data_IF_461109139165
#
_entry.id   IF_461109139165
#
_cell.length_a   1.000
_cell.length_b   1.000
_cell.length_c   1.000
_cell.angle_alpha   90.00
_cell.angle_beta   90.00
_cell.angle_gamma   90.00
#
_symmetry.space_group_name_H-M   'P 1'
#
loop_
_entity.id
_entity.type
_entity.pdbx_description
1 polymer ?
#
# COMPACT_ATOMS: atom_id res chain seq x y z
N UNK A 1 30.48 21.04 -35.62
CA UNK A 1 29.26 20.76 -34.90
C UNK A 1 30.09 19.51 -34.15
N UNK A 2 29.35 19.35 -32.49
CA UNK A 2 29.87 18.03 -32.13
C UNK A 2 28.63 17.25 -31.22
N UNK A 3 27.70 18.09 -31.33
CA UNK A 3 26.14 17.26 -30.78
C UNK A 3 25.53 17.18 -31.94
N UNK A 4 24.81 15.92 -32.33
CA UNK A 4 24.15 15.72 -33.64
C UNK A 4 22.76 15.69 -33.31
N UNK A 5 22.67 15.42 -32.15
CA UNK A 5 21.26 15.49 -31.50
C UNK A 5 20.88 15.63 -29.82
N UNK A 6 19.67 15.85 -29.64
CA UNK A 6 19.61 16.86 -27.95
C UNK A 6 18.25 15.89 -27.94
N UNK A 7 18.17 14.71 -27.40
CA UNK A 7 17.07 14.03 -26.28
C UNK A 7 16.38 15.09 -25.16
N UNK A 8 15.50 15.41 -24.86
CA UNK A 8 14.63 16.03 -24.22
C UNK A 8 14.25 14.98 -23.01
N UNK A 9 14.49 14.88 -21.41
CA UNK A 9 13.59 14.20 -20.61
C UNK A 9 13.54 14.92 -19.23
N UNK A 10 12.12 15.18 -18.90
CA UNK A 10 11.54 15.52 -17.76
C UNK A 10 12.37 14.94 -16.43
N UNK A 11 11.99 15.90 -15.68
CA UNK A 11 12.95 15.97 -13.91
C UNK A 11 11.98 14.35 -13.72
N UNK A 12 10.91 14.19 -13.41
CA UNK A 12 10.50 12.66 -13.14
C UNK A 12 10.67 11.19 -13.76
N UNK A 13 10.57 11.75 -15.06
CA UNK A 13 11.34 10.69 -15.59
C UNK A 13 12.68 10.55 -15.34
N UNK A 14 13.44 11.39 -15.30
CA UNK A 14 14.84 10.99 -14.90
C UNK A 14 15.20 10.32 -13.27
N UNK A 15 14.31 10.91 -12.26
CA UNK A 15 14.28 10.36 -11.07
C UNK A 15 14.00 9.37 -11.05
N UNK A 16 12.20 8.90 -12.11
CA UNK A 16 12.23 7.63 -12.27
C UNK A 16 13.16 6.08 -12.19
N UNK A 17 13.99 6.74 -13.65
CA UNK A 17 14.78 5.96 -14.31
C UNK A 17 15.82 5.54 -13.13
N UNK A 18 16.59 7.13 -12.50
CA UNK A 18 17.61 6.53 -11.45
C UNK A 18 17.46 5.60 -10.33
N UNK A 19 15.94 5.92 -10.00
CA UNK A 19 15.68 4.72 -9.05
C UNK A 19 15.09 3.17 -9.88
N UNK A 20 15.02 3.37 -10.89
CA UNK A 20 15.48 1.94 -11.53
C UNK A 20 16.21 1.53 -12.20
N UNK A 21 17.36 2.15 -12.26
CA UNK A 21 18.69 1.87 -12.28
C UNK A 21 19.20 0.99 -10.30
N UNK A 22 19.09 1.84 -9.88
CA UNK A 22 19.58 1.14 -8.39
C UNK A 22 18.87 -0.17 -8.44
N UNK A 23 17.25 -0.46 -7.89
CA UNK A 23 17.17 -1.28 -7.77
C UNK A 23 17.04 -2.47 -9.16
N UNK A 24 17.34 -2.51 -10.07
CA UNK A 24 17.12 -3.36 -11.46
C UNK A 24 18.38 -3.87 -11.42
N UNK A 25 19.49 -2.77 -11.71
CA UNK A 25 20.98 -3.10 -11.92
C UNK A 25 21.95 -2.72 -10.92
N UNK A 26 21.38 -2.54 -9.73
CA UNK A 26 22.62 -1.92 -8.45
C UNK A 26 23.02 -0.85 -8.62
N UNK A 27 22.97 0.30 -9.76
CA UNK A 27 23.80 1.18 -9.98
C UNK A 27 23.25 2.43 -9.09
N UNK A 28 23.46 2.60 -7.93
CA UNK A 28 23.03 3.69 -6.90
C UNK A 28 24.06 5.22 -7.88
N UNK A 29 22.84 5.62 -8.60
CA UNK A 29 22.87 6.88 -8.98
C UNK A 29 22.42 8.49 -8.79
N UNK A 30 23.08 9.78 -9.18
CA UNK A 30 22.03 10.76 -9.19
C UNK A 30 21.17 10.96 -10.66
N UNK A 31 20.24 11.97 -9.96
CA UNK A 31 19.28 12.37 -11.31
C UNK A 31 19.78 12.73 -12.89
N UNK A 32 20.81 13.34 -12.64
CA UNK A 32 21.32 13.54 -14.26
C UNK A 32 21.79 11.86 -14.56
N UNK A 33 22.43 10.99 -13.84
CA UNK A 33 22.58 9.83 -14.19
C UNK A 33 21.50 9.37 -15.27
N UNK A 34 20.06 9.37 -14.42
CA UNK A 34 18.57 8.93 -14.90
C UNK A 34 18.36 9.56 -16.31
N UNK A 35 18.39 11.21 -16.44
CA UNK A 35 18.37 11.39 -17.52
C UNK A 35 19.27 11.28 -19.17
N UNK A 36 20.53 10.92 -18.37
CA UNK A 36 21.23 10.21 -19.53
C UNK A 36 20.64 8.94 -20.15
N UNK A 37 20.28 7.68 -18.66
CA UNK A 37 19.44 6.84 -19.56
C UNK A 37 18.23 6.67 -19.87
N UNK A 38 18.03 7.27 -19.62
CA UNK A 38 16.48 7.66 -20.04
C UNK A 38 16.07 7.97 -21.38
N UNK A 39 17.06 8.90 -21.78
CA UNK A 39 17.42 9.95 -22.91
C UNK A 39 18.16 9.04 -24.27
N UNK A 40 19.37 8.32 -23.70
CA UNK A 40 19.83 6.82 -24.26
C UNK A 40 18.70 6.10 -24.41
N UNK A 41 17.64 5.44 -23.69
CA UNK A 41 16.95 4.71 -24.43
C UNK A 41 15.84 5.02 -25.37
N UNK A 42 15.46 6.41 -24.71
CA UNK A 42 14.33 6.89 -25.82
C UNK A 42 15.01 7.04 -27.11
N UNK A 43 16.08 7.64 -27.42
CA UNK A 43 16.87 7.55 -28.72
C UNK A 43 17.46 5.86 -29.43
N UNK A 44 17.78 4.84 -28.41
CA UNK A 44 17.77 3.86 -29.15
C UNK A 44 16.24 3.04 -29.68
N UNK A 45 15.51 3.00 -28.94
CA UNK A 45 13.59 3.13 -29.14
C UNK A 45 13.55 3.89 -30.81
N UNK A 46 13.70 5.08 -31.20
CA UNK A 46 13.33 6.39 -32.32
C UNK A 46 14.48 5.56 -33.55
N UNK A 47 15.55 5.18 -33.18
CA UNK A 47 16.76 4.51 -34.07
C UNK A 47 16.50 3.48 -34.11
N UNK A 48 15.78 2.48 -33.54
CA UNK A 48 15.72 1.13 -33.70
C UNK A 48 17.08 0.51 -33.54
N UNK A 49 17.66 0.85 -32.70
CA UNK A 49 18.79 0.22 -32.25
C UNK A 49 19.22 -1.09 -31.69
N UNK A 50 19.90 -2.11 -32.65
CA UNK A 50 19.67 -3.51 -32.14
C UNK A 50 20.82 -3.96 -31.40
N UNK A 51 21.20 -5.45 -31.17
CA UNK A 51 22.12 -6.27 -30.98
C UNK A 51 23.53 -5.53 -31.21
N UNK A 52 24.08 -5.06 -32.20
CA UNK A 52 25.17 -5.12 -32.95
C UNK A 52 25.34 -3.30 -32.43
N UNK A 53 24.43 -2.87 -31.69
CA UNK A 53 25.44 -1.46 -31.80
C UNK A 53 25.14 -1.14 -30.52
N UNK A 54 26.05 -0.36 -29.78
CA UNK A 54 26.69 -0.18 -29.11
C UNK A 54 26.48 1.32 -28.35
N UNK A 55 25.78 1.27 -27.26
CA UNK A 55 25.44 2.42 -26.79
C UNK A 55 26.58 2.81 -25.13
N UNK A 56 26.61 3.74 -25.31
CA UNK A 56 27.73 4.07 -23.98
C UNK A 56 27.07 5.58 -23.23
N UNK A 57 27.17 5.39 -22.18
CA UNK A 57 26.41 6.43 -21.39
C UNK A 57 27.12 6.68 -20.53
N UNK A 58 27.39 7.94 -20.14
CA UNK A 58 27.95 8.58 -19.11
C UNK A 58 26.83 9.18 -17.71
N UNK A 59 27.48 8.21 -16.40
CA UNK A 59 26.47 8.15 -15.01
C UNK A 59 27.62 9.32 -14.59
N UNK A 60 27.24 10.38 -14.48
CA UNK A 60 28.19 11.77 -14.28
C UNK A 60 28.47 12.13 -12.11
N UNK A 61 27.54 11.15 -11.50
CA UNK A 61 27.00 11.47 -9.82
C UNK A 61 26.94 10.05 -9.48
N UNK A 62 27.30 9.86 -8.38
CA UNK A 62 26.71 8.82 -7.20
C UNK A 62 24.79 8.92 -6.40
N UNK A 63 24.51 8.25 -5.83
CA UNK A 63 23.21 8.63 -5.12
C UNK A 63 23.08 9.11 -3.82
N UNK A 64 23.94 9.02 -3.21
CA UNK A 64 24.49 9.54 -2.08
C UNK A 64 23.45 10.23 -1.09
N UNK A 65 24.20 11.68 -2.37
CA UNK A 65 23.38 13.35 -1.69
C UNK A 65 22.02 13.45 -2.10
N UNK A 66 21.17 12.32 -2.61
CA UNK A 66 19.91 11.76 -2.89
C UNK A 66 19.33 11.61 -2.44
N UNK A 67 19.08 10.86 -1.50
CA UNK A 67 18.59 9.91 -0.39
C UNK A 67 17.56 10.66 0.25
N UNK A 68 17.87 11.77 0.94
CA UNK A 68 16.46 12.86 1.01
C UNK A 68 15.02 13.13 -0.15
N UNK A 69 16.17 12.90 -1.05
CA UNK A 69 14.98 13.75 -2.33
C UNK A 69 14.70 12.43 -3.50
N UNK A 70 15.13 12.17 -4.55
CA UNK A 70 14.50 11.30 -5.01
C UNK A 70 14.77 9.97 -4.77
N UNK A 71 15.58 9.05 -3.98
CA UNK A 71 14.83 8.37 -2.98
C UNK A 71 14.31 8.12 -1.75
N UNK A 72 13.55 9.56 -1.40
CA UNK A 72 12.45 9.37 -0.33
C UNK A 72 11.25 9.57 -1.01
N UNK A 73 10.79 8.01 -1.10
CA UNK A 73 9.07 8.63 -1.37
C UNK A 73 8.81 9.87 -1.52
N UNK A 74 8.44 10.11 0.40
CA UNK A 74 8.05 11.07 0.63
C UNK A 74 8.03 12.51 -0.33
N UNK A 75 9.73 12.74 -0.49
CA UNK A 75 9.81 13.74 -1.18
C UNK A 75 9.02 13.88 -2.57
N UNK A 76 9.70 12.36 -3.46
CA UNK A 76 8.95 12.28 -4.86
C UNK A 76 7.53 12.18 -4.80
N UNK A 77 6.86 12.28 -3.81
CA UNK A 77 5.52 12.68 -4.01
C UNK A 77 4.66 13.99 -3.48
N UNK A 78 5.46 14.62 -2.87
CA UNK A 78 5.64 16.42 -2.51
C UNK A 78 5.65 17.31 -3.63
N UNK A 79 6.37 16.54 -4.49
CA UNK A 79 7.37 17.36 -5.93
C UNK A 79 6.31 16.66 -6.75
N UNK A 80 5.39 15.82 -6.52
CA UNK A 80 4.35 14.96 -7.97
C UNK A 80 5.33 14.60 -9.00
N UNK A 81 6.11 13.88 -8.46
CA UNK A 81 6.99 12.69 -9.55
C UNK A 81 6.83 11.58 -9.30
N UNK A 82 6.31 11.18 -7.81
CA UNK A 82 5.36 10.09 -8.48
C UNK A 82 4.10 10.33 -8.61
N UNK A 83 3.09 9.26 -9.05
CA UNK A 83 1.65 9.58 -9.54
C UNK A 83 0.52 9.86 -8.62
N UNK A 84 -0.15 10.50 -8.46
CA UNK A 84 -1.28 10.46 -7.41
C UNK A 84 -1.53 9.26 -6.67
N UNK A 85 -1.38 8.95 -5.70
CA UNK A 85 -1.63 7.75 -4.80
C UNK A 85 -2.52 8.06 -4.82
N UNK A 86 -3.00 6.70 -5.01
CA UNK A 86 -4.57 6.16 -4.29
C UNK A 86 -4.74 7.15 -3.17
N UNK A 87 -6.14 7.41 -2.70
CA UNK A 87 -6.78 7.47 -1.41
C UNK A 87 -7.20 6.90 -0.78
N UNK A 88 -7.36 6.65 0.49
CA UNK A 88 -7.71 5.32 1.28
C UNK A 88 -9.21 5.46 0.75
N UNK A 89 -10.01 6.36 0.70
CA UNK A 89 -11.22 6.71 0.25
C UNK A 89 -11.91 6.35 -0.94
N UNK A 90 -10.76 6.14 -1.83
CA UNK A 90 -10.89 5.92 -3.21
C UNK A 90 -11.42 4.14 -3.33
N UNK A 91 -10.32 3.35 -2.67
CA UNK A 91 -10.79 2.09 -1.66
C UNK A 91 -11.82 1.32 -1.22
N UNK A 92 -12.24 2.54 0.05
CA UNK A 92 -13.60 2.27 0.45
C UNK A 92 -14.69 2.74 -0.52
N UNK A 93 -14.77 3.32 -1.37
CA UNK A 93 -15.65 3.76 -2.46
C UNK A 93 -16.30 2.53 -3.30
N UNK A 94 -15.34 1.45 -3.72
CA UNK A 94 -15.00 0.72 -4.74
C UNK A 94 -15.66 -0.49 -3.39
N UNK A 95 -15.79 -0.50 -2.47
CA UNK A 95 -15.79 -1.57 -1.39
C UNK A 95 -17.48 -1.52 -1.31
N UNK A 96 -17.74 -0.36 -0.76
CA UNK A 96 -19.34 -0.01 -0.09
C UNK A 96 -20.22 -0.89 -1.34
N UNK A 97 -20.14 -0.73 -3.12
CA UNK A 97 -20.80 -1.45 -3.55
C UNK A 97 -21.34 -2.77 -3.07
N UNK A 98 -20.30 -3.25 -2.60
CA UNK A 98 -20.32 -4.68 -2.34
C UNK A 98 -20.58 -5.01 -0.68
N UNK A 99 -20.72 -4.41 0.19
CA UNK A 99 -20.48 -4.82 1.98
C UNK A 99 -21.18 -3.37 2.60
N UNK A 100 -21.98 -4.02 3.21
CA UNK A 100 -22.74 -2.79 3.80
C UNK A 100 -21.76 -2.14 4.51
N UNK A 101 -22.62 -1.30 5.41
CA UNK A 101 -20.94 -0.27 6.57
C UNK A 101 -20.40 -1.32 7.59
N UNK A 102 -19.63 -0.60 8.00
CA UNK A 102 -18.26 -1.52 9.32
C UNK A 102 -18.87 -2.60 9.69
N UNK A 103 -18.44 -3.61 9.72
CA UNK A 103 -19.35 -4.71 10.40
C UNK A 103 -18.14 -4.60 11.45
N UNK A 104 -19.28 -5.14 12.87
CA UNK A 104 -18.27 -5.14 13.93
C UNK A 104 -18.90 -5.80 14.97
N UNK A 105 -18.09 -5.94 16.16
CA UNK A 105 -18.86 -6.98 16.99
C UNK A 105 -18.58 -6.13 18.88
N UNK A 106 -19.77 -6.60 19.37
CA UNK A 106 -19.45 -6.04 20.94
C UNK A 106 -18.96 -6.97 21.52
N UNK A 107 -18.06 -6.26 22.65
CA UNK A 107 -16.95 -7.07 23.22
C UNK A 107 -17.67 -7.68 24.58
N UNK A 108 -19.35 -7.91 24.81
CA UNK A 108 -20.44 -8.64 24.88
C UNK A 108 -20.73 -9.79 24.09
N UNK A 109 -20.83 -9.63 23.24
CA UNK A 109 -20.95 -10.56 22.25
C UNK A 109 -20.32 -11.89 22.04
N UNK A 110 -20.98 -13.21 21.77
CA UNK A 110 -19.99 -14.58 22.44
C UNK A 110 -19.25 -14.66 20.88
N UNK A 111 -18.40 -15.51 20.89
CA UNK A 111 -16.93 -16.18 19.88
C UNK A 111 -18.00 -16.54 18.97
N UNK A 112 -19.48 -17.53 18.95
CA UNK A 112 -20.55 -18.35 18.28
C UNK A 112 -20.36 -16.96 17.39
N UNK A 113 -21.38 -15.97 18.27
CA UNK A 113 -21.98 -14.35 17.00
C UNK A 113 -20.57 -13.90 16.50
N UNK A 114 -19.53 -14.01 16.38
CA UNK A 114 -18.56 -13.05 15.64
C UNK A 114 -18.22 -13.90 14.54
N UNK A 115 -18.30 -15.65 14.79
CA UNK A 115 -18.07 -16.46 13.27
C UNK A 115 -19.15 -16.39 12.78
N UNK A 116 -20.48 -16.26 13.32
CA UNK A 116 -21.50 -16.19 12.59
C UNK A 116 -21.61 -15.46 11.12
N UNK A 117 -21.20 -13.93 12.10
CA UNK A 117 -21.05 -12.77 11.10
C UNK A 117 -20.15 -12.71 10.20
N UNK A 118 -18.63 -13.43 10.57
CA UNK A 118 -17.72 -14.00 9.56
C UNK A 118 -18.03 -14.44 8.06
N UNK A 119 -18.94 -15.76 8.91
CA UNK A 119 -19.23 -16.58 7.67
C UNK A 119 -20.80 -15.94 6.95
N UNK A 120 -21.65 -15.36 7.14
CA UNK A 120 -22.26 -14.54 6.50
C UNK A 120 -22.08 -13.63 5.99
N UNK A 121 -20.77 -12.43 6.20
CA UNK A 121 -20.37 -11.80 5.21
C UNK A 121 -19.01 -11.75 4.45
N UNK A 122 -18.71 -13.34 4.52
CA UNK A 122 -17.31 -13.69 3.96
C UNK A 122 -15.96 -12.96 4.39
N UNK A 123 -15.68 -12.63 5.88
CA UNK A 123 -15.10 -11.97 6.21
C UNK A 123 -13.94 -12.16 6.86
N UNK A 124 -12.94 -12.27 7.28
CA UNK A 124 -12.03 -13.06 8.28
C UNK A 124 -11.92 -12.02 9.50
N UNK A 125 -12.41 -11.35 9.44
CA UNK A 125 -11.29 -10.15 10.41
C UNK A 125 -12.55 -9.00 10.77
N UNK A 126 -12.49 -8.80 12.34
CA UNK A 126 -13.91 -8.02 12.89
C UNK A 126 -13.45 -7.30 14.15
N UNK A 127 -13.43 -5.76 13.62
CA UNK A 127 -12.71 -4.30 15.06
C UNK A 127 -14.27 -5.07 15.83
N UNK A 128 -13.86 -4.92 17.64
CA UNK A 128 -14.55 -4.84 18.47
C UNK A 128 -14.46 -3.55 19.19
N UNK A 129 -15.72 -3.50 19.74
CA UNK A 129 -16.69 -2.17 20.19
C UNK A 129 -16.65 -2.46 21.81
N UNK A 130 -16.64 -1.89 22.69
CA UNK A 130 -17.07 -1.39 23.73
C UNK A 130 -18.04 -0.41 23.63
N UNK A 131 -19.18 -0.36 23.66
CA UNK A 131 -20.25 1.16 23.52
C UNK A 131 -19.83 2.04 22.67
N UNK A 132 -19.35 1.56 21.40
CA UNK A 132 -19.19 2.76 20.53
C UNK A 132 -17.13 3.26 20.96
N UNK A 133 -16.54 2.34 21.59
CA UNK A 133 -15.34 2.84 21.42
C UNK A 133 -14.70 1.49 21.11
N UNK A 134 -13.42 1.52 20.00
CA UNK A 134 -12.86 0.81 19.74
C UNK A 134 -11.76 -0.18 20.84
N UNK A 135 -11.81 -1.24 21.47
CA UNK A 135 -11.48 -2.09 22.42
C UNK A 135 -10.49 -3.01 21.70
N UNK A 136 -10.42 -3.37 20.39
CA UNK A 136 -9.97 -4.68 20.30
C UNK A 136 -10.37 -5.04 18.89
N UNK A 137 -9.71 -6.26 18.49
CA UNK A 137 -10.01 -7.10 17.21
C UNK A 137 -10.24 -8.64 17.25
N UNK A 138 -10.90 -9.11 16.01
CA UNK A 138 -10.72 -10.99 16.60
C UNK A 138 -10.43 -11.10 14.93
N UNK A 139 -9.72 -12.16 14.72
CA UNK A 139 -9.53 -12.44 13.44
C UNK A 139 -9.59 -14.14 13.81
N UNK A 140 -9.87 -13.96 12.18
CA UNK A 140 -10.12 -15.99 12.13
C UNK A 140 -8.63 -16.83 12.40
N UNK A 141 -7.81 -16.57 12.37
CA UNK A 141 -6.42 -17.18 12.06
C UNK A 141 -6.45 -17.43 13.56
N UNK A 142 -6.59 -16.40 14.62
CA UNK A 142 -6.39 -15.85 15.65
C UNK A 142 -7.68 -17.11 16.93
N UNK A 143 -8.58 -16.93 15.96
CA UNK A 143 -10.22 -18.28 16.69
C UNK A 143 -9.12 -19.88 16.33
N UNK A 144 -9.05 -19.54 14.99
CA UNK A 144 -8.61 -21.24 14.56
C UNK A 144 -7.50 -21.98 15.91
N UNK A 145 -6.56 -21.07 15.79
CA UNK A 145 -5.65 -21.30 17.03
C UNK A 145 -6.09 -21.59 18.08
N UNK A 146 -6.43 -20.69 18.51
CA UNK A 146 -7.40 -20.77 19.97
C UNK A 146 -8.30 -22.24 20.38
N UNK A 147 -9.20 -22.30 19.35
CA UNK A 147 -10.54 -23.43 19.14
C UNK A 147 -9.50 -24.97 19.02
N UNK A 148 -8.29 -24.90 18.80
CA UNK A 148 -7.30 -26.04 19.06
C UNK A 148 -7.05 -26.46 20.65
N UNK A 149 -6.79 -25.07 21.15
CA UNK A 149 -6.39 -25.41 22.81
C UNK A 149 -7.38 -25.42 23.53
N UNK A 150 -8.55 -24.41 23.10
CA UNK A 150 -10.11 -24.52 23.94
C UNK A 150 -10.55 -24.68 23.44
N UNK A 151 -11.41 -25.77 23.35
CA UNK A 151 -12.97 -26.28 22.86
C UNK A 151 -14.33 -25.35 22.82
N UNK A 152 -14.05 -25.18 24.57
CA UNK A 152 -15.26 -24.24 24.84
C UNK A 152 -15.65 -23.00 24.41
N UNK A 153 -14.17 -22.51 23.70
CA UNK A 153 -13.74 -21.20 22.97
C UNK A 153 -14.85 -20.60 22.26
N UNK A 154 -15.95 -21.35 21.75
CA UNK A 154 -17.24 -21.00 21.24
C UNK A 154 -18.19 -19.99 22.05
N UNK A 155 -18.31 -20.87 23.59
CA UNK A 155 -19.48 -20.02 24.36
C UNK A 155 -18.77 -18.65 24.90
N UNK A 156 -17.26 -18.57 24.76
CA UNK A 156 -16.70 -17.21 25.77
C UNK A 156 -17.39 -15.63 25.04
N UNK A 157 -17.38 -14.89 25.83
CA UNK A 157 -17.25 -13.57 25.26
C UNK A 157 -16.07 -13.20 24.63
N UNK A 158 -16.28 -12.10 23.54
CA UNK A 158 -15.64 -11.87 22.52
C UNK A 158 -14.37 -11.61 23.65
N UNK A 159 -14.70 -10.25 24.20
CA UNK A 159 -14.03 -9.78 25.51
C UNK A 159 -12.90 -10.58 26.27
N UNK A 160 -12.96 -11.59 26.60
CA UNK A 160 -11.85 -12.74 26.87
C UNK A 160 -10.51 -12.97 25.59
N UNK A 161 -11.21 -12.51 24.54
CA UNK A 161 -10.06 -13.28 23.36
C UNK A 161 -9.81 -11.95 22.92
N UNK A 162 -9.86 -11.05 22.87
CA UNK A 162 -8.86 -9.78 22.61
C UNK A 162 -7.97 -9.68 21.52
N UNK A 163 -7.48 -9.40 20.87
CA UNK A 163 -6.35 -9.25 20.10
C UNK A 163 -6.15 -7.61 19.84
N UNK A 164 -5.09 -6.89 19.81
CA UNK A 164 -4.51 -5.36 19.55
C UNK A 164 -5.96 -4.52 18.85
N UNK A 165 -6.58 -3.59 19.07
CA UNK A 165 -6.99 -3.00 17.87
C UNK A 165 -6.61 -2.38 16.69
N UNK A 166 -7.42 -2.92 15.71
CA UNK A 166 -6.63 -2.35 14.05
C UNK A 166 -6.17 -1.06 14.35
N UNK A 167 -4.90 -0.53 13.33
CA UNK A 167 -4.48 0.81 13.24
C UNK A 167 -5.69 1.89 12.60
N UNK A 168 -5.51 2.74 12.44
CA UNK A 168 -6.58 3.58 12.33
C UNK A 168 -5.83 4.74 11.15
N UNK A 169 -6.46 4.82 9.89
CA UNK A 169 -6.51 5.56 9.52
C UNK A 169 -7.36 6.83 8.71
N UNK A 170 -6.95 7.94 8.40
CA UNK A 170 -8.01 8.76 7.22
C UNK A 170 -8.66 8.47 5.87
N UNK A 171 -9.70 8.25 5.62
CA UNK A 171 -10.38 8.69 4.28
C UNK A 171 -9.12 9.38 2.99
N UNK A 172 -8.64 10.31 3.84
CA UNK A 172 -7.45 11.23 2.90
C UNK A 172 -5.97 10.93 3.05
N UNK A 173 -5.74 10.23 3.79
CA UNK A 173 -4.26 9.45 4.06
C UNK A 173 -4.14 8.44 2.38
N UNK A 174 -2.98 8.85 2.37
CA UNK A 174 -2.27 7.97 1.30
C UNK A 174 -2.53 6.02 1.22
N UNK A 175 -2.61 5.85 0.51
CA UNK A 175 -2.66 4.21 0.44
C UNK A 175 -1.53 3.17 0.44
N UNK A 176 -0.21 4.00 0.68
CA UNK A 176 0.93 3.66 0.57
C UNK A 176 1.14 3.62 2.51
N UNK A 177 0.52 4.47 3.28
CA UNK A 177 0.28 4.35 4.84
C UNK A 177 -0.32 3.21 5.04
N UNK A 178 -1.24 2.81 4.28
CA UNK A 178 -2.28 1.47 4.73
C UNK A 178 -1.22 0.54 4.01
N UNK A 179 -0.78 0.23 3.72
CA UNK A 179 0.31 -0.25 3.24
C UNK A 179 1.12 -0.66 4.35
N UNK A 180 1.76 0.24 4.79
CA UNK A 180 2.73 -0.18 5.57
C UNK A 180 2.24 -0.65 6.81
N UNK A 181 1.38 -0.16 7.62
CA UNK A 181 0.29 -0.78 8.39
C UNK A 181 -0.23 -2.10 8.35
N UNK A 182 -0.61 -2.61 7.48
CA UNK A 182 -0.82 -3.89 6.53
C UNK A 182 0.57 -5.08 6.35
N UNK A 183 1.64 -4.46 6.79
CA UNK A 183 3.27 -5.79 7.10
C UNK A 183 2.48 -6.13 8.23
N UNK A 184 2.21 -5.47 9.47
CA UNK A 184 2.28 -5.50 10.78
C UNK A 184 0.63 -6.11 11.32
N UNK A 185 -0.19 -5.97 10.61
CA UNK A 185 -1.67 -5.60 11.07
C UNK A 185 -2.77 -6.36 9.90
N UNK A 186 -3.49 -7.20 10.44
CA UNK A 186 -4.29 -8.14 9.24
C UNK A 186 -5.30 -6.91 8.61
N UNK A 187 -5.70 -6.05 8.64
CA UNK A 187 -6.69 -4.96 8.56
C UNK A 187 -5.88 -3.06 9.31
N UNK A 188 -7.03 -2.15 8.21
CA UNK A 188 -6.84 -1.21 9.17
C UNK A 188 -8.33 -0.40 8.82
N UNK A 189 -8.63 0.37 9.97
CA UNK A 189 -9.82 1.25 10.17
C UNK A 189 -9.93 2.33 9.40
N UNK A 190 -10.75 2.71 8.61
CA UNK A 190 -10.57 3.89 8.60
C UNK A 190 -11.88 4.95 9.07
N UNK A 191 -11.34 5.94 10.00
CA UNK A 191 -12.26 6.89 10.48
C UNK A 191 -12.23 8.21 10.01
N UNK A 192 -13.57 9.12 9.75
CA UNK A 192 -13.60 10.15 9.50
C UNK A 192 -13.81 11.11 10.90
N UNK A 193 -13.06 12.14 11.39
CA UNK A 193 -13.64 12.73 12.52
C UNK A 193 -13.65 11.73 13.72
N UNK A 194 -15.12 11.49 14.29
CA UNK A 194 -15.52 10.59 15.42
C UNK A 194 -16.38 9.56 14.55
N UNK A 195 -16.29 9.12 13.37
CA UNK A 195 -17.34 7.86 12.55
C UNK A 195 -16.15 7.23 12.05
N UNK A 196 -16.21 5.61 12.76
CA UNK A 196 -15.71 4.46 11.72
C UNK A 196 -16.36 4.40 9.85
N UNK A 197 -16.14 4.50 8.84
CA UNK A 197 -16.26 4.27 8.14
C UNK A 197 -16.26 2.99 7.13
N UNK A 198 -14.99 2.12 7.56
CA UNK A 198 -15.26 1.05 6.74
C UNK A 198 -13.48 0.52 7.54
N UNK A 199 -13.11 -0.70 6.92
CA UNK A 199 -11.89 -1.78 7.35
C UNK A 199 -11.52 -1.89 5.54
N UNK A 200 -10.01 -1.48 5.50
CA UNK A 200 -9.15 -1.82 4.53
C UNK A 200 -8.18 -3.30 4.65
N UNK A 201 -8.25 -4.15 3.85
CA UNK A 201 -7.61 -5.41 3.97
C UNK A 201 -6.17 -5.56 2.76
N UNK A 202 -5.08 -6.29 2.76
CA UNK A 202 -4.44 -6.01 2.05
C UNK A 202 -5.29 -7.02 0.40
N UNK A 203 -6.16 -7.79 0.06
CA UNK A 203 -7.23 -8.08 -0.55
C UNK A 203 -7.80 -6.36 -1.07
N UNK A 204 -8.48 -5.39 -0.24
CA UNK A 204 -8.56 -4.69 -0.94
C UNK A 204 -7.64 -3.73 -1.39
N UNK A 205 -6.49 -3.66 -1.05
CA UNK A 205 -5.58 -2.88 -1.69
C UNK A 205 -4.80 -3.62 -2.89
N UNK A 206 -4.82 -4.84 -3.00
CA UNK A 206 -4.32 -5.68 -4.36
C UNK A 206 -5.66 -5.07 -5.58
N UNK A 207 -6.85 -5.44 -5.15
CA UNK A 207 -7.67 -5.25 -6.04
C UNK A 207 -7.92 -3.88 -6.76
N UNK A 208 -7.90 -2.76 -5.79
CA UNK A 208 -7.78 -1.57 -6.25
C UNK A 208 -6.42 -0.86 -7.74
N UNK A 209 -5.29 -1.60 -6.79
CA UNK A 209 -3.84 -1.64 -7.48
C UNK A 209 -4.26 -2.23 -8.76
N UNK A 210 -4.46 -3.03 -8.98
CA UNK A 210 -4.83 -4.35 -10.07
C UNK A 210 -6.06 -4.07 -11.37
N UNK A 211 -6.06 -2.81 -11.14
CA UNK A 211 -7.39 -2.26 -11.95
C UNK A 211 -8.72 -2.97 -11.81
N UNK A 212 -9.13 -4.02 -11.15
CA UNK A 212 -10.23 -4.46 -10.63
C UNK A 212 -11.56 -3.28 -10.54
N UNK A 213 -12.49 -3.24 -11.48
CA UNK A 213 -13.87 -2.42 -11.28
C UNK A 213 -14.45 -2.65 -10.12
#
# INVERSE_FOLDING_TARGET
QYIDEVVTVSDRDSFLMGRRLTREEGIFCGGSSGTAVEGALRYAREHQLGKEDLVVVLLPDAGEIYLSKMYSDEWMRQNQFLGRSAKVGDILESKRRKLPELLSVEMTSTVRDAITTMNRFGVSQLPVFDKGNLVGSLCESALFQRSMETPEVMELTVGALLDPPFPTVGPDDDVYEVVKLLKSSAAVLVRDAQKYQGIVTRFDVVGHLGGQP
#
